data_IF_887405354514
#
_entry.id   IF_887405354514
#
_cell.length_a   1.000
_cell.length_b   1.000
_cell.length_c   1.000
_cell.angle_alpha   90.00
_cell.angle_beta   90.00
_cell.angle_gamma   90.00
#
_symmetry.space_group_name_H-M   'P 1'
#
loop_
_entity.id
_entity.type
_entity.pdbx_description
1 polymer ?
#
# COMPACT_ATOMS: atom_id res chain seq x y z
N UNK A 1 28.53 19.98 2.88
CA UNK A 1 29.22 18.98 3.07
C UNK A 1 28.51 17.69 3.25
N UNK A 2 26.33 17.73 3.64
CA UNK A 2 26.09 17.22 3.75
C UNK A 2 24.93 16.55 2.33
N UNK A 3 25.22 17.55 1.02
CA UNK A 3 24.74 17.35 0.06
C UNK A 3 25.38 16.44 -0.84
N UNK A 4 26.80 16.02 -0.58
CA UNK A 4 27.94 15.08 -1.38
C UNK A 4 26.89 13.73 -0.83
N UNK A 5 26.95 13.77 0.09
CA UNK A 5 26.83 12.19 0.45
C UNK A 5 25.50 11.29 0.44
N UNK A 6 24.28 12.21 0.27
CA UNK A 6 23.15 11.58 -0.53
C UNK A 6 23.83 11.35 -2.16
N UNK A 7 24.55 12.12 -3.36
CA UNK A 7 24.72 11.43 -4.31
C UNK A 7 25.56 10.54 -4.28
N UNK A 8 26.58 10.08 -3.28
CA UNK A 8 27.62 9.06 -3.41
C UNK A 8 26.29 7.54 -2.94
N UNK A 9 25.89 7.73 -2.04
CA UNK A 9 24.69 6.48 -1.67
C UNK A 9 23.84 5.95 -2.67
N UNK A 10 23.03 7.62 -3.64
CA UNK A 10 22.78 6.65 -4.87
C UNK A 10 23.37 6.20 -5.67
N UNK A 11 24.41 6.73 -6.11
CA UNK A 11 25.69 6.29 -6.78
C UNK A 11 26.12 4.87 -6.67
N UNK A 12 25.71 4.10 -5.57
CA UNK A 12 26.62 2.96 -4.74
C UNK A 12 25.67 2.12 -4.99
N UNK A 13 24.42 2.28 -4.90
CA UNK A 13 23.09 1.71 -5.58
C UNK A 13 23.00 1.36 -6.97
N UNK A 14 23.63 2.33 -7.66
CA UNK A 14 23.51 1.83 -9.31
C UNK A 14 24.66 0.99 -9.79
N UNK A 15 25.83 1.37 -9.16
CA UNK A 15 26.91 0.37 -9.25
C UNK A 15 26.77 -0.86 -9.04
N UNK A 16 25.96 -1.88 -8.57
CA UNK A 16 25.52 -3.18 -8.29
C UNK A 16 25.66 -4.04 -9.83
N UNK A 17 26.78 -4.28 -9.60
CA UNK A 17 27.66 -5.57 -10.86
C UNK A 17 26.15 -6.35 -11.96
N UNK A 18 26.34 -5.91 -13.21
CA UNK A 18 25.95 -6.42 -14.31
C UNK A 18 26.39 -8.04 -14.37
N UNK A 19 26.01 -8.68 -13.26
CA UNK A 19 26.26 -10.24 -13.43
C UNK A 19 25.25 -10.15 -15.08
N UNK A 20 25.70 -11.23 -15.92
CA UNK A 20 25.06 -11.47 -17.03
C UNK A 20 23.60 -12.73 -16.50
N UNK A 21 23.16 -12.06 -15.77
CA UNK A 21 21.60 -12.62 -15.31
C UNK A 21 20.57 -12.99 -16.55
N UNK A 22 20.20 -13.93 -16.93
CA UNK A 22 19.22 -14.59 -17.35
C UNK A 22 17.80 -13.92 -17.28
N UNK A 23 17.36 -13.00 -15.94
CA UNK A 23 16.16 -11.92 -15.57
C UNK A 23 16.98 -11.00 -14.86
N UNK A 24 15.71 -10.13 -14.76
CA UNK A 24 15.85 -8.64 -13.56
C UNK A 24 16.12 -9.51 -12.25
N UNK A 25 17.03 -8.61 -11.96
CA UNK A 25 17.15 -8.52 -10.46
C UNK A 25 16.56 -7.62 -9.45
N UNK A 26 15.95 -6.42 -10.29
CA UNK A 26 15.37 -5.00 -9.62
C UNK A 26 14.47 -5.21 -10.37
N UNK A 27 12.85 -5.08 -9.81
CA UNK A 27 11.56 -4.29 -10.41
C UNK A 27 11.25 -3.43 -9.74
N UNK A 28 10.82 -1.96 -10.23
CA UNK A 28 10.07 -0.74 -9.87
C UNK A 28 8.71 -0.55 -10.37
N UNK A 29 8.03 -0.73 -9.73
CA UNK A 29 6.70 -0.10 -10.48
C UNK A 29 6.09 0.87 -9.83
N UNK A 30 5.45 1.44 -10.36
CA UNK A 30 4.66 2.18 -10.21
C UNK A 30 3.10 2.30 -10.42
N UNK A 31 2.30 2.20 -9.58
CA UNK A 31 0.83 2.27 -9.75
C UNK A 31 -0.53 2.96 -9.03
N UNK A 32 -1.34 2.52 -9.76
CA UNK A 32 -2.41 3.32 -9.31
C UNK A 32 -3.38 2.54 -8.66
N UNK A 33 -4.07 2.73 -7.31
CA UNK A 33 -4.57 1.28 -6.55
C UNK A 33 -6.01 2.11 -6.22
N UNK A 34 -7.19 1.12 -6.45
CA UNK A 34 -8.31 1.27 -6.23
C UNK A 34 -8.82 0.20 -4.69
N UNK A 35 -8.76 1.12 -3.34
CA UNK A 35 -8.63 0.19 -2.01
C UNK A 35 -10.65 0.41 -1.56
N UNK A 36 -11.00 -0.81 -1.75
CA UNK A 36 -12.67 -0.62 -0.91
C UNK A 36 -11.75 -1.52 0.28
N UNK A 37 -12.69 -0.12 1.14
CA UNK A 37 -12.30 -0.83 2.99
C UNK A 37 -13.91 -1.03 3.19
N UNK A 38 -13.84 -2.32 3.97
CA UNK A 38 -15.05 -2.71 4.25
C UNK A 38 -14.96 -2.92 6.06
N UNK A 39 -15.75 -1.89 6.22
CA UNK A 39 -15.74 -1.52 8.25
C UNK A 39 -16.32 -2.76 8.69
N UNK A 40 -15.95 -3.43 9.60
CA UNK A 40 -16.74 -5.13 10.10
C UNK A 40 -17.32 -4.42 11.26
N UNK A 41 -18.88 -4.31 11.21
CA UNK A 41 -19.59 -4.31 12.07
C UNK A 41 -19.85 -2.58 12.59
N UNK A 42 -19.81 -2.00 12.36
CA UNK A 42 -20.78 -0.39 12.43
C UNK A 42 -22.04 -0.47 12.00
N UNK A 43 -23.04 -0.35 12.27
CA UNK A 43 -24.56 -0.40 11.54
C UNK A 43 -24.38 1.59 11.05
N UNK A 44 -23.45 1.55 11.34
CA UNK A 44 -23.51 3.73 11.06
C UNK A 44 -22.86 3.96 10.09
N UNK A 45 -21.73 3.03 9.78
CA UNK A 45 -20.77 3.39 8.56
C UNK A 45 -20.84 2.59 7.35
N UNK A 46 -21.34 2.98 6.18
CA UNK A 46 -21.15 2.44 4.97
C UNK A 46 -19.61 2.07 3.95
N UNK A 47 -19.71 1.17 3.34
CA UNK A 47 -18.00 0.73 3.25
C UNK A 47 -17.69 1.93 2.06
N UNK A 48 -16.93 2.24 2.58
CA UNK A 48 -16.01 3.59 1.48
C UNK A 48 -14.93 2.98 0.54
N UNK A 49 -14.97 3.76 -0.53
CA UNK A 49 -13.79 3.34 -1.85
C UNK A 49 -12.97 4.68 -1.46
N UNK A 50 -10.84 4.32 -1.26
CA UNK A 50 -10.61 4.92 -1.15
C UNK A 50 -9.62 4.79 -2.67
N UNK A 51 -9.39 6.26 -3.52
CA UNK A 51 -8.32 5.70 -4.83
C UNK A 51 -6.86 6.42 -4.36
N UNK A 52 -6.05 6.05 -4.78
CA UNK A 52 -4.88 6.14 -4.30
C UNK A 52 -3.74 5.47 -4.98
N UNK A 53 -1.89 5.77 -5.51
CA UNK A 53 -0.95 5.23 -5.91
C UNK A 53 -0.15 5.09 -4.99
N UNK A 54 0.46 4.47 -5.61
CA UNK A 54 2.15 3.99 -4.89
C UNK A 54 3.08 3.74 -5.70
N UNK A 55 4.49 2.77 -5.63
CA UNK A 55 5.36 2.42 -5.76
C UNK A 55 6.00 0.99 -4.79
N UNK A 56 6.47 0.09 -5.51
CA UNK A 56 7.26 -0.48 -4.69
C UNK A 56 8.37 -0.88 -5.82
N UNK A 57 9.45 -1.55 -4.65
CA UNK A 57 10.35 -1.69 -5.27
C UNK A 57 10.58 -3.62 -5.11
N UNK A 58 11.09 -4.29 -5.97
CA UNK A 58 11.23 -5.69 -5.93
C UNK A 58 12.87 -6.25 -5.71
N UNK A 59 13.31 -6.93 -5.42
CA UNK A 59 14.38 -7.55 -5.25
C UNK A 59 14.32 -8.98 -5.63
N UNK A 60 15.04 -9.81 -6.65
CA UNK A 60 15.12 -11.22 -6.85
C UNK A 60 16.15 -11.58 -6.63
N UNK A 61 16.49 -12.23 -5.34
CA UNK A 61 17.64 -13.57 -5.36
C UNK A 61 17.60 -14.74 -6.16
N UNK A 62 16.62 -15.25 -7.00
CA UNK A 62 16.33 -15.95 -7.62
C UNK A 62 15.71 -15.91 -8.95
N UNK A 63 15.10 -16.66 -9.82
CA UNK A 63 14.86 -16.33 -10.99
C UNK A 63 13.32 -16.11 -10.66
N UNK A 64 12.64 -17.12 -9.30
CA UNK A 64 11.42 -17.04 -8.90
C UNK A 64 10.50 -16.29 -8.15
N UNK A 65 11.59 -16.35 -6.82
CA UNK A 65 11.75 -15.71 -5.45
C UNK A 65 12.25 -14.19 -4.80
N UNK A 66 11.98 -14.02 -4.42
CA UNK A 66 12.57 -12.09 -4.33
C UNK A 66 11.80 -12.01 -2.79
N UNK A 67 11.87 -10.09 -2.68
CA UNK A 67 11.47 -9.24 -1.35
C UNK A 67 11.12 -8.24 -2.08
N UNK A 68 9.53 -7.93 -1.75
CA UNK A 68 9.46 -6.93 -2.26
C UNK A 68 8.82 -5.61 -0.71
N UNK A 69 9.57 -4.51 -1.28
CA UNK A 69 8.91 -2.90 -0.01
C UNK A 69 7.82 -2.22 -1.22
N UNK A 70 6.83 -2.39 -0.25
CA UNK A 70 5.66 -1.38 -1.42
C UNK A 70 4.96 -0.12 0.15
N UNK A 71 5.41 0.95 -0.82
CA UNK A 71 4.29 2.21 -0.15
C UNK A 71 3.25 2.70 -1.14
N UNK A 72 2.23 3.15 -0.59
CA UNK A 72 1.22 3.67 -1.29
C UNK A 72 0.49 4.63 -0.18
N UNK A 73 -0.39 5.69 -1.04
CA UNK A 73 -1.08 6.72 -0.33
C UNK A 73 -2.27 6.58 -0.96
N UNK A 74 -2.83 6.87 -0.34
CA UNK A 74 -4.57 6.86 -0.45
C UNK A 74 -5.53 7.99 -0.12
N UNK A 75 -6.26 8.66 -1.14
CA UNK A 75 -7.61 9.72 -0.41
C UNK A 75 -8.92 9.03 -0.52
N UNK A 76 -9.33 9.53 0.92
CA UNK A 76 -11.36 9.27 0.77
C UNK A 76 -11.56 10.14 0.10
N UNK A 77 -12.95 9.88 -0.06
CA UNK A 77 -13.88 11.08 -0.53
C UNK A 77 -14.18 11.99 0.90
N UNK A 78 -14.30 13.05 1.10
CA UNK A 78 -15.09 13.86 2.17
C UNK A 78 -16.14 13.29 2.98
N UNK A 79 -16.10 12.76 3.94
CA UNK A 79 -17.09 12.09 4.71
C UNK A 79 -17.87 13.08 5.07
N UNK A 80 -18.89 13.52 5.15
CA UNK A 80 -20.00 14.57 5.59
C UNK A 80 -20.93 13.82 7.20
N UNK A 81 -20.88 14.06 8.23
CA UNK A 81 -21.44 13.86 9.15
C UNK A 81 -22.25 15.02 9.63
N UNK A 82 -23.70 14.79 9.34
CA UNK A 82 -24.66 15.70 9.90
C UNK A 82 -25.45 15.30 11.13
N UNK A 83 -25.46 15.72 12.00
CA UNK A 83 -26.31 15.03 13.15
C UNK A 83 -27.04 16.71 13.95
N UNK A 84 -28.05 16.98 13.48
CA UNK A 84 -28.69 17.90 14.01
C UNK A 84 -28.31 19.58 12.43
N UNK A 85 -28.29 20.54 13.11
CA UNK A 85 -27.40 21.32 12.69
C UNK A 85 -25.95 21.69 12.62
N UNK A 86 -25.29 20.35 12.91
CA UNK A 86 -24.08 20.50 12.92
C UNK A 86 -23.54 19.20 11.76
N UNK A 87 -22.93 19.87 10.87
CA UNK A 87 -22.13 19.34 9.82
C UNK A 87 -20.71 19.30 9.90
N UNK A 88 -19.92 18.20 10.48
CA UNK A 88 -18.53 17.64 10.23
C UNK A 88 -17.55 17.05 8.85
N UNK A 89 -17.26 17.58 8.22
CA UNK A 89 -16.68 17.15 7.16
C UNK A 89 -14.99 16.37 7.27
N UNK A 90 -14.69 14.99 6.98
CA UNK A 90 -13.29 15.32 7.04
C UNK A 90 -12.94 14.06 5.70
N UNK A 91 -11.60 14.05 5.71
CA UNK A 91 -11.15 13.99 4.44
C UNK A 91 -10.24 12.57 4.78
N UNK A 92 -10.52 11.33 4.10
CA UNK A 92 -9.97 10.11 4.64
C UNK A 92 -8.25 9.89 4.29
N UNK A 93 -7.67 9.97 4.96
CA UNK A 93 -5.95 10.18 3.82
C UNK A 93 -4.97 8.38 5.02
N UNK A 94 -5.17 7.86 4.27
CA UNK A 94 -4.41 6.42 4.45
C UNK A 94 -3.14 6.31 3.87
N UNK A 95 -2.25 6.00 4.30
CA UNK A 95 -0.79 5.60 4.12
C UNK A 95 -0.56 4.46 4.74
N UNK A 96 0.07 3.66 3.62
CA UNK A 96 0.71 2.04 4.16
C UNK A 96 1.64 2.11 3.51
N UNK A 97 2.78 1.19 4.12
CA UNK A 97 4.13 0.93 4.16
C UNK A 97 4.09 -0.72 4.55
N UNK A 98 4.74 -1.81 3.25
CA UNK A 98 4.58 -3.23 3.42
C UNK A 98 5.60 -3.61 3.01
N UNK A 99 6.70 -4.64 3.69
CA UNK A 99 7.77 -5.45 3.34
C UNK A 99 7.54 -7.19 3.19
N UNK A 100 7.60 -8.15 1.86
CA UNK A 100 7.73 -9.12 2.46
C UNK A 100 8.26 -10.03 1.32
N UNK A 101 7.72 -11.44 1.18
CA UNK A 101 8.30 -11.96 0.18
C UNK A 101 7.25 -12.21 -1.32
N UNK A 102 7.84 -12.51 -2.51
CA UNK A 102 7.25 -12.35 -3.61
C UNK A 102 7.28 -13.38 -4.10
N UNK A 103 6.39 -14.02 -5.10
CA UNK A 103 7.17 -14.99 -5.89
C UNK A 103 6.09 -14.73 -7.64
N UNK A 104 7.34 -14.81 -8.06
CA UNK A 104 6.97 -14.50 -9.59
C UNK A 104 7.27 -15.96 -10.64
N UNK A 105 6.52 -15.86 -11.36
CA UNK A 105 6.94 -17.00 -12.60
C UNK A 105 7.26 -16.60 -13.91
N UNK A 106 8.26 -16.65 -13.84
CA UNK A 106 9.10 -15.89 -15.43
C UNK A 106 9.00 -16.81 -16.77
N UNK A 107 7.42 -16.57 -17.89
CA UNK A 107 7.02 -18.08 -18.36
C UNK A 107 7.09 -16.78 -19.85
N UNK A 108 7.87 -16.14 -20.24
CA UNK A 108 7.89 -15.35 -21.58
C UNK A 108 6.53 -14.13 -21.59
N UNK A 109 5.71 -14.84 -21.84
CA UNK A 109 4.54 -13.53 -22.02
C UNK A 109 3.79 -13.12 -21.16
N UNK A 110 3.71 -13.93 -20.10
CA UNK A 110 2.71 -13.52 -19.19
C UNK A 110 4.12 -14.34 -17.54
N UNK A 111 3.22 -13.26 -16.92
CA UNK A 111 4.46 -13.45 -15.51
C UNK A 111 3.39 -13.18 -14.26
N UNK A 112 2.69 -14.21 -14.16
CA UNK A 112 1.90 -14.07 -12.48
C UNK A 112 2.90 -14.18 -11.56
N UNK A 113 2.57 -13.82 -10.60
CA UNK A 113 3.59 -13.44 -9.32
C UNK A 113 2.24 -13.26 -8.08
N UNK A 114 2.47 -13.79 -6.56
CA UNK A 114 2.12 -13.82 -5.46
C UNK A 114 2.72 -13.86 -5.10
N UNK A 115 2.24 -12.50 -3.40
CA UNK A 115 3.02 -12.21 -2.42
C UNK A 115 2.35 -11.82 -1.17
N UNK A 116 2.96 -12.22 -0.29
CA UNK A 116 2.49 -11.85 1.27
C UNK A 116 3.61 -10.79 2.02
N UNK A 117 3.04 -10.06 2.14
CA UNK A 117 3.69 -8.69 2.66
C UNK A 117 3.11 -8.39 4.10
N UNK A 118 3.56 -7.92 5.27
CA UNK A 118 4.04 -7.35 6.52
C UNK A 118 4.28 -6.07 6.78
N UNK A 119 3.41 -5.04 7.48
CA UNK A 119 3.80 -3.63 7.68
C UNK A 119 2.55 -3.00 8.30
N UNK A 120 2.50 -1.50 8.29
CA UNK A 120 1.95 -0.86 8.83
C UNK A 120 1.00 0.43 7.67
N UNK A 121 -0.44 1.14 8.77
CA UNK A 121 -0.85 1.71 7.99
C UNK A 121 -0.99 2.38 9.00
N UNK A 122 -0.98 4.29 8.19
CA UNK A 122 -1.17 4.98 9.27
C UNK A 122 -2.02 5.65 8.36
N UNK A 123 -3.14 5.82 9.53
CA UNK A 123 -4.67 7.23 9.03
C UNK A 123 -4.67 8.47 9.52
N UNK A 124 -4.91 9.64 9.22
CA UNK A 124 -4.81 10.84 9.88
C UNK A 124 -6.80 11.15 9.67
N UNK A 125 -7.67 10.19 9.90
CA UNK A 125 -8.81 10.20 9.93
C UNK A 125 -9.39 10.43 10.87
N UNK A 126 -8.91 10.26 12.26
CA UNK A 126 -9.04 10.44 13.60
C UNK A 126 -8.93 11.80 14.11
N UNK A 127 -8.20 12.15 13.99
CA UNK A 127 -6.87 13.41 14.35
C UNK A 127 -8.13 14.86 13.67
N UNK A 128 -8.08 14.16 12.44
CA UNK A 128 -9.28 15.56 11.89
C UNK A 128 -10.38 15.92 12.39
N UNK A 129 -11.09 14.61 12.61
CA UNK A 129 -12.35 14.40 13.29
C UNK A 129 -12.42 15.32 14.79
N UNK A 130 -11.38 15.02 15.54
CA UNK A 130 -11.15 15.83 16.83
C UNK A 130 -11.27 17.01 16.57
N UNK A 131 -10.84 17.76 16.08
CA UNK A 131 -10.25 18.99 15.42
C UNK A 131 -11.37 19.79 15.30
N UNK A 132 -12.65 19.31 14.66
CA UNK A 132 -14.08 20.05 13.97
C UNK A 132 -14.88 19.74 15.34
N UNK A 133 -14.84 18.85 16.32
CA UNK A 133 -15.71 18.69 17.37
C UNK A 133 -15.08 19.71 18.72
N UNK A 134 -15.56 20.59 19.54
CA UNK A 134 -15.45 21.35 20.81
C UNK A 134 -16.11 19.94 21.45
N UNK A 135 -14.73 19.30 22.51
CA UNK A 135 -15.19 18.19 23.13
C UNK A 135 -15.24 17.10 22.92
N UNK A 136 -14.26 16.43 21.90
CA UNK A 136 -14.15 14.80 21.25
C UNK A 136 -12.86 15.07 22.41
N UNK A 137 -13.01 13.85 23.33
CA UNK A 137 -12.31 13.19 24.28
C UNK A 137 -11.87 12.12 23.99
N UNK A 138 -10.93 11.81 22.48
CA UNK A 138 -10.44 10.94 22.05
C UNK A 138 -8.58 10.43 23.01
N UNK A 139 -9.35 9.63 24.36
CA UNK A 139 -8.19 9.08 24.76
C UNK A 139 -7.45 8.14 23.97
N UNK A 140 -6.28 8.94 23.35
CA UNK A 140 -4.87 8.20 22.25
C UNK A 140 -5.51 7.53 21.39
N UNK A 141 -6.20 8.41 20.40
CA UNK A 141 -6.46 7.64 18.75
C UNK A 141 -5.08 6.75 18.25
N UNK A 142 -5.12 5.22 18.28
CA UNK A 142 -4.10 4.97 17.67
C UNK A 142 -4.00 5.33 16.18
N UNK A 143 -3.41 6.78 15.18
CA UNK A 143 -3.42 6.68 14.06
C UNK A 143 -2.67 5.60 13.04
N UNK A 144 -1.81 4.28 13.83
CA UNK A 144 -1.32 3.39 12.84
C UNK A 144 -1.99 1.99 13.95
N UNK A 145 -1.70 1.26 12.91
CA UNK A 145 -2.09 -0.06 12.51
C UNK A 145 -1.20 -0.80 11.85
N UNK A 146 -1.31 -2.25 12.11
CA UNK A 146 -0.59 -3.17 11.56
C UNK A 146 -1.87 -3.96 10.56
N UNK A 147 -0.22 -4.15 9.26
CA UNK A 147 -1.18 -4.20 8.09
C UNK A 147 -0.39 -5.44 7.50
N UNK A 148 -1.62 -6.15 6.98
CA UNK A 148 -1.30 -7.86 6.61
C UNK A 148 -1.81 -7.85 4.93
N UNK A 149 -1.17 -7.81 3.79
CA UNK A 149 -1.61 -8.48 2.85
C UNK A 149 -1.00 -9.66 2.22
N UNK A 150 -2.31 -10.15 1.54
CA UNK A 150 -1.69 -11.33 0.42
C UNK A 150 -2.80 -11.36 -1.07
N UNK A 151 -2.05 -11.29 -2.10
CA UNK A 151 -2.68 -11.40 -3.49
C UNK A 151 -1.57 -11.60 -4.16
N UNK A 152 -1.98 -11.15 -5.37
CA UNK A 152 -0.95 -11.10 -6.42
C UNK A 152 -1.63 -10.61 -7.39
N UNK A 153 -0.90 -10.85 -8.49
CA UNK A 153 -1.38 -10.59 -9.82
C UNK A 153 -0.58 -11.20 -11.30
N UNK A 154 -0.37 -10.17 -12.24
CA UNK A 154 -0.07 -10.60 -14.00
C UNK A 154 0.81 -9.43 -14.28
N UNK A 155 1.97 -9.61 -14.79
CA UNK A 155 3.11 -8.59 -15.17
C UNK A 155 3.06 -9.15 -16.96
N UNK A 156 3.17 -8.14 -17.21
CA UNK A 156 3.45 -8.04 -18.91
C UNK A 156 4.36 -7.61 -19.30
N UNK A 157 5.41 -8.16 -19.85
CA UNK A 157 6.83 -7.78 -20.37
C UNK A 157 6.70 -7.39 -21.69
N UNK A 158 7.13 -5.85 -22.12
CA UNK A 158 6.89 -5.82 -23.37
C UNK A 158 8.48 -5.40 -23.99
N UNK A 159 9.75 -5.61 -23.32
CA UNK A 159 10.90 -5.49 -23.25
C UNK A 159 11.42 -5.45 -22.33
N UNK A 160 12.84 -5.63 -22.32
CA UNK A 160 13.66 -6.75 -21.11
C UNK A 160 13.35 -5.61 -19.69
N UNK A 161 13.31 -4.28 -20.47
CA UNK A 161 12.98 -3.45 -18.94
C UNK A 161 11.66 -2.72 -18.68
N UNK A 162 10.89 -2.95 -19.50
CA UNK A 162 9.67 -2.62 -19.62
C UNK A 162 8.17 -3.52 -19.12
N UNK A 163 7.70 -3.66 -18.29
CA UNK A 163 6.54 -4.88 -17.89
C UNK A 163 5.35 -3.76 -17.82
N UNK A 164 4.24 -4.10 -18.04
CA UNK A 164 2.72 -3.62 -17.77
C UNK A 164 2.31 -4.21 -16.49
N UNK A 165 1.57 -4.24 -15.73
CA UNK A 165 0.54 -4.78 -14.30
C UNK A 165 -0.52 -3.87 -14.93
N UNK A 166 -1.37 -4.97 -16.20
CA UNK A 166 -2.85 -4.80 -15.93
C UNK A 166 -3.77 -4.75 -14.57
N UNK A 167 -3.55 -6.44 -13.31
CA UNK A 167 -3.92 -6.60 -12.69
C UNK A 167 -3.08 -6.93 -11.45
N UNK A 168 -3.70 -6.28 -10.30
CA UNK A 168 -3.08 -7.14 -9.22
C UNK A 168 -4.34 -6.75 -8.23
N UNK A 169 -4.53 -8.09 -7.83
CA UNK A 169 -5.54 -8.58 -6.05
C UNK A 169 -4.99 -8.71 -5.09
N UNK A 170 -5.42 -7.92 -3.97
CA UNK A 170 -4.70 -8.34 -2.95
C UNK A 170 -6.23 -8.32 -1.48
N UNK A 171 -5.98 -9.08 -1.09
CA UNK A 171 -6.33 -9.17 0.28
C UNK A 171 -5.62 -8.10 1.42
N UNK A 172 -6.31 -7.40 1.91
CA UNK A 172 -5.82 -6.58 2.89
C UNK A 172 -6.57 -6.76 4.46
N UNK A 173 -5.65 -6.87 5.61
CA UNK A 173 -5.81 -7.11 6.71
C UNK A 173 -5.01 -5.90 8.14
N UNK A 174 -5.90 -5.01 7.87
CA UNK A 174 -6.05 -4.34 9.29
C UNK A 174 -6.33 -4.15 10.06
N UNK A 175 -5.59 -4.23 11.17
CA UNK A 175 -5.77 -4.26 13.00
C UNK A 175 -5.70 -2.57 13.43
N UNK A 176 -6.67 -1.80 13.22
CA UNK A 176 -6.91 -0.68 14.23
C UNK A 176 -7.10 -1.07 15.26
N UNK A 177 -6.63 -0.63 16.09
CA UNK A 177 -6.96 -0.40 17.93
C UNK A 177 -7.95 0.84 18.02
N UNK A 178 -9.31 0.76 18.15
CA UNK A 178 -10.16 1.62 18.58
C UNK A 178 -10.28 2.43 19.70
N UNK A 179 -10.31 3.39 19.40
CA UNK A 179 -10.55 4.59 20.62
C UNK A 179 -11.50 4.12 21.47
N UNK A 180 -12.76 4.00 20.47
CA UNK A 180 -14.14 4.00 21.22
C UNK A 180 -14.64 2.39 21.42
N UNK A 181 -13.85 1.11 21.70
CA UNK A 181 -14.42 0.00 21.99
C UNK A 181 -13.31 -0.73 22.62
N UNK A 182 -12.88 -1.34 23.34
CA UNK A 182 -12.33 -2.37 24.34
C UNK A 182 -12.12 -3.48 23.52
N UNK A 183 -11.22 -3.01 22.41
CA UNK A 183 -11.43 -3.95 21.13
C UNK A 183 -10.47 -3.89 19.54
N UNK A 184 -9.17 -4.52 19.60
CA UNK A 184 -8.86 -4.25 18.43
C UNK A 184 -10.08 -5.25 17.22
N UNK A 185 -10.40 -4.61 16.48
CA UNK A 185 -11.40 -5.19 15.37
C UNK A 185 -10.58 -4.92 14.03
N UNK A 186 -10.81 -6.70 13.83
CA UNK A 186 -10.18 -7.15 11.99
C UNK A 186 -10.43 -6.19 11.08
N UNK A 187 -9.99 -5.75 10.00
CA UNK A 187 -11.00 -5.34 8.85
C UNK A 187 -10.66 -5.86 7.39
N UNK A 188 -11.29 -6.73 6.88
CA UNK A 188 -10.95 -7.30 5.75
C UNK A 188 -11.45 -5.86 4.30
N UNK A 189 -10.28 -5.84 4.00
CA UNK A 189 -10.51 -4.79 2.89
C UNK A 189 -9.57 -5.58 1.32
N UNK A 190 -9.96 -5.25 0.40
CA UNK A 190 -9.70 -5.50 -0.93
C UNK A 190 -9.01 -4.47 -1.60
N UNK A 191 -8.21 -4.97 -2.45
CA UNK A 191 -7.57 -3.61 -3.58
C UNK A 191 -7.05 -4.14 -4.82
N UNK A 192 -7.29 -3.47 -5.47
CA UNK A 192 -6.98 -3.57 -6.55
C UNK A 192 -5.69 -2.56 -7.18
N UNK A 193 -4.50 -2.97 -8.20
CA UNK A 193 -3.56 -2.16 -8.63
C UNK A 193 -3.56 -2.30 -9.85
N UNK A 194 -3.09 -1.25 -10.64
CA UNK A 194 -2.58 -1.40 -12.15
C UNK A 194 -1.46 0.00 -12.28
N UNK A 195 -0.16 -0.64 -12.90
CA UNK A 195 1.08 0.02 -13.31
C UNK A 195 1.80 -0.17 -14.56
N UNK A 196 2.97 0.15 -14.03
CA UNK A 196 4.15 -0.15 -15.44
C UNK A 196 5.15 -0.40 -13.86
N UNK A 197 6.18 -1.21 -14.94
CA UNK A 197 7.26 -1.74 -14.17
C UNK A 197 8.57 -1.59 -14.93
N UNK A 198 9.51 -1.29 -14.12
CA UNK A 198 11.16 -0.77 -14.55
C UNK A 198 11.56 -2.06 -14.35
N UNK A 199 12.75 -2.73 -14.75
CA UNK A 199 13.29 -3.91 -15.12
C UNK A 199 14.81 -3.18 -15.17
N UNK A 200 15.51 -4.01 -14.24
CA UNK A 200 17.32 -3.71 -14.31
C UNK A 200 17.50 -5.31 -14.12
#
# INVERSE_FOLDING_TARGET
>A
MKRFTWLFIVSLILGGTAYAQDHPNVEVTGYYSYFRFNPENSGTLSSHSLNGGGGEISFYFSRMIGVKAEFAGYQGNKVTFTSGSISASATANLFTYNVGPVIKLRSGHFEPFGEVLFGGAHSSFYSDLCKTFTGCVVNNPSNSAFDFVIGGGIDIPFSHSIAFRPVQADYVLTRFGNGFTSGNQNQSNFRYQAGIQIRF
#
